data_IF_865838307619
#
_entry.id   IF_865838307619
#
_cell.length_a   1.000
_cell.length_b   1.000
_cell.length_c   1.000
_cell.angle_alpha   90.00
_cell.angle_beta   90.00
_cell.angle_gamma   90.00
#
_symmetry.space_group_name_H-M   'P 1'
#
loop_
_entity.id
_entity.type
_entity.pdbx_description
1 polymer ?
#
# COMPACT_ATOMS: atom_id res chain seq x y z
N UNK A 1 16.34 -0.44 5.59
CA UNK A 1 16.67 -2.00 5.80
C UNK A 1 15.22 -2.97 4.93
N UNK A 2 13.94 -2.22 6.01
CA UNK A 2 12.83 -2.98 5.33
C UNK A 2 12.46 -3.16 3.45
N UNK A 3 12.76 -1.97 2.70
CA UNK A 3 12.65 -2.30 1.60
C UNK A 3 13.64 -2.59 0.60
N UNK A 4 14.57 -2.80 1.55
CA UNK A 4 16.10 -3.50 0.92
C UNK A 4 15.37 -4.69 0.38
N UNK A 5 15.25 -5.62 2.25
CA UNK A 5 14.86 -6.52 2.16
C UNK A 5 13.68 -7.35 1.22
N UNK A 6 12.93 -6.36 0.96
CA UNK A 6 11.75 -6.65 0.17
C UNK A 6 12.32 -6.73 -1.44
N UNK A 7 13.03 -5.81 -1.72
CA UNK A 7 13.69 -5.87 -2.99
C UNK A 7 14.70 -7.03 -3.04
N UNK A 8 15.09 -7.60 -2.26
CA UNK A 8 15.94 -9.02 -2.38
C UNK A 8 15.47 -10.14 -2.36
N UNK A 9 14.06 -10.00 -1.38
CA UNK A 9 13.05 -11.07 -1.94
C UNK A 9 11.99 -11.30 -3.16
N UNK A 10 11.76 -10.35 -3.90
CA UNK A 10 11.06 -10.36 -4.72
C UNK A 10 12.41 -10.15 -6.41
N UNK A 11 13.22 -9.74 -6.34
CA UNK A 11 14.43 -9.94 -7.30
C UNK A 11 15.35 -11.41 -7.17
N UNK A 12 15.30 -11.72 -5.64
CA UNK A 12 16.44 -13.17 -5.36
C UNK A 12 15.39 -14.27 -5.74
N UNK A 13 13.92 -14.14 -4.90
CA UNK A 13 13.35 -15.48 -4.14
C UNK A 13 12.14 -15.73 -5.41
N UNK A 14 11.81 -14.13 -5.93
CA UNK A 14 10.92 -14.50 -6.90
C UNK A 14 10.75 -14.97 -8.15
N UNK A 15 11.81 -15.05 -8.79
CA UNK A 15 12.43 -16.02 -10.16
C UNK A 15 12.31 -17.67 -9.52
N UNK A 16 12.56 -17.91 -8.97
CA UNK A 16 13.31 -19.35 -8.24
C UNK A 16 11.52 -19.79 -7.43
N UNK A 17 10.49 -18.94 -7.03
CA UNK A 17 9.30 -19.60 -6.89
C UNK A 17 8.58 -19.87 -8.41
N UNK A 18 8.33 -18.68 -8.94
CA UNK A 18 8.25 -19.12 -10.77
C UNK A 18 8.54 -19.81 -11.14
N UNK A 19 9.72 -20.25 -11.13
CA UNK A 19 10.06 -21.35 -11.74
C UNK A 19 9.82 -22.92 -11.15
N UNK A 20 9.87 -22.93 -9.79
CA UNK A 20 9.33 -23.98 -9.03
C UNK A 20 7.98 -24.26 -9.19
N UNK A 21 7.27 -23.43 -9.49
CA UNK A 21 5.93 -23.45 -9.52
C UNK A 21 4.91 -23.80 -11.10
N UNK A 22 6.16 -23.97 -12.06
CA UNK A 22 5.88 -24.42 -13.44
C UNK A 22 5.14 -23.44 -14.11
N UNK A 23 5.13 -21.71 -13.51
CA UNK A 23 4.56 -20.60 -14.48
C UNK A 23 5.23 -20.29 -15.71
N UNK A 24 6.13 -21.18 -16.02
CA UNK A 24 7.18 -20.81 -17.08
C UNK A 24 6.70 -21.00 -18.67
N UNK A 25 5.43 -20.28 -18.98
CA UNK A 25 5.48 -20.00 -20.61
C UNK A 25 6.20 -20.57 -20.89
N UNK A 26 6.23 -21.40 -22.11
CA UNK A 26 7.60 -22.01 -22.83
C UNK A 26 7.63 -20.54 -23.66
N UNK A 27 7.20 -19.76 -24.57
CA UNK A 27 7.27 -18.59 -24.91
C UNK A 27 6.87 -16.98 -24.23
N UNK A 28 8.08 -16.66 -24.83
CA UNK A 28 8.41 -15.51 -23.69
C UNK A 28 6.82 -14.34 -23.83
N UNK A 29 6.11 -14.67 -25.25
CA UNK A 29 5.31 -13.46 -25.34
C UNK A 29 4.04 -14.37 -25.99
N UNK A 30 2.84 -14.05 -25.29
CA UNK A 30 1.41 -14.49 -25.59
C UNK A 30 0.83 -13.19 -26.19
N UNK A 31 0.38 -13.01 -27.21
CA UNK A 31 -0.38 -11.85 -27.82
C UNK A 31 0.30 -10.50 -28.00
N UNK A 32 1.65 -10.49 -27.33
CA UNK A 32 2.21 -9.34 -27.33
C UNK A 32 2.25 -9.25 -25.82
N UNK A 33 1.87 -9.65 -25.03
CA UNK A 33 2.07 -9.63 -23.29
C UNK A 33 3.06 -10.50 -23.10
N UNK A 34 4.02 -10.06 -21.89
CA UNK A 34 5.18 -10.35 -22.04
C UNK A 34 5.28 -11.70 -20.63
N UNK A 35 5.48 -12.33 -21.07
CA UNK A 35 4.66 -13.41 -19.52
C UNK A 35 5.60 -13.73 -18.29
N UNK A 36 7.04 -13.96 -18.37
CA UNK A 36 7.82 -13.95 -17.81
C UNK A 36 8.21 -12.97 -16.83
N UNK A 37 7.21 -11.75 -16.47
CA UNK A 37 7.73 -10.97 -15.51
C UNK A 37 6.67 -11.40 -14.38
N UNK A 38 7.08 -10.75 -13.08
CA UNK A 38 5.55 -11.07 -12.00
C UNK A 38 4.37 -11.11 -12.30
N UNK A 39 4.07 -9.44 -12.67
CA UNK A 39 2.52 -9.59 -13.38
C UNK A 39 3.23 -9.35 -14.92
N UNK A 40 2.24 -10.06 -15.97
CA UNK A 40 2.13 -10.30 -17.07
C UNK A 40 1.88 -9.11 -17.43
N UNK A 41 2.50 -8.51 -18.12
CA UNK A 41 1.77 -6.77 -19.25
C UNK A 41 2.67 -6.89 -20.52
N UNK A 42 1.62 -5.54 -21.00
CA UNK A 42 2.41 -5.19 -22.91
C UNK A 42 3.22 -3.98 -21.76
N UNK A 43 4.69 -4.44 -22.75
CA UNK A 43 5.33 -3.18 -22.95
C UNK A 43 5.64 -2.84 -23.93
N UNK A 44 6.14 -0.96 -23.83
CA UNK A 44 6.05 -0.65 -25.11
C UNK A 44 7.92 -0.68 -25.71
N UNK A 45 8.62 -1.70 -25.53
CA UNK A 45 9.24 -2.13 -26.24
C UNK A 45 9.55 -3.88 -25.99
N UNK A 46 10.57 -5.01 -26.83
CA UNK A 46 10.87 -5.80 -26.39
C UNK A 46 11.97 -6.42 -25.59
N UNK A 47 11.43 -7.49 -25.10
CA UNK A 47 12.33 -7.40 -24.18
C UNK A 47 13.12 -9.11 -24.72
N UNK A 48 14.51 -8.71 -25.22
CA UNK A 48 15.35 -9.81 -25.84
C UNK A 48 16.35 -10.51 -25.55
N UNK A 49 16.77 -9.31 -24.09
CA UNK A 49 17.68 -10.01 -23.29
C UNK A 49 17.42 -10.64 -21.32
N UNK A 50 18.14 -10.73 -21.03
CA UNK A 50 18.22 -11.10 -19.58
C UNK A 50 18.35 -9.84 -19.03
N UNK A 51 18.83 -8.73 -19.17
CA UNK A 51 19.32 -7.32 -18.96
C UNK A 51 18.09 -6.41 -18.86
N UNK A 52 17.15 -6.56 -19.94
CA UNK A 52 15.87 -6.05 -20.30
C UNK A 52 14.84 -6.50 -18.91
N UNK A 53 15.18 -7.94 -19.11
CA UNK A 53 13.91 -8.66 -18.51
C UNK A 53 14.07 -7.91 -16.85
N UNK A 54 15.45 -7.68 -16.24
CA UNK A 54 15.00 -7.29 -14.96
C UNK A 54 15.51 -6.12 -14.84
N UNK A 55 15.66 -5.25 -15.44
CA UNK A 55 15.02 -3.35 -15.48
C UNK A 55 13.12 -3.11 -15.65
N UNK A 56 12.93 -4.26 -16.63
CA UNK A 56 11.33 -4.46 -16.72
C UNK A 56 10.46 -4.62 -15.60
N UNK A 57 11.55 -5.79 -14.94
CA UNK A 57 10.69 -6.60 -13.67
C UNK A 57 11.30 -5.47 -12.24
N UNK A 58 12.18 -5.47 -12.46
CA UNK A 58 12.61 -3.88 -11.34
C UNK A 58 11.70 -2.59 -11.29
N UNK A 59 11.41 -2.24 -12.80
CA UNK A 59 10.19 -1.31 -12.65
C UNK A 59 8.52 -1.33 -12.89
N UNK A 60 8.46 -2.64 -12.55
CA UNK A 60 7.28 -3.48 -11.97
C UNK A 60 7.08 -3.51 -10.32
N UNK A 61 7.81 -4.29 -9.98
CA UNK A 61 8.10 -4.17 -8.45
C UNK A 61 8.28 -2.84 -7.90
N UNK A 62 8.98 -1.45 -8.28
CA UNK A 62 8.91 -0.12 -7.84
C UNK A 62 7.47 -0.02 -8.07
N UNK A 63 6.91 0.08 -9.01
CA UNK A 63 5.48 0.51 -9.35
C UNK A 63 4.49 -0.19 -8.46
N UNK A 64 4.60 -1.28 -8.06
CA UNK A 64 3.33 -2.00 -7.13
C UNK A 64 3.83 -1.39 -6.04
N UNK A 65 5.11 -1.49 -5.48
CA UNK A 65 5.24 -1.10 -4.32
C UNK A 65 5.43 0.84 -3.83
N UNK A 66 5.21 1.31 -5.01
CA UNK A 66 4.53 2.85 -4.72
C UNK A 66 2.90 2.68 -4.73
N UNK A 67 2.00 2.21 -5.47
CA UNK A 67 0.55 1.44 -4.92
C UNK A 67 0.41 1.04 -3.98
N UNK A 68 0.91 -0.03 -3.74
CA UNK A 68 0.99 -0.47 -1.95
C UNK A 68 1.08 0.54 -0.88
N UNK A 69 1.88 1.25 -1.04
CA UNK A 69 2.47 2.65 -0.13
C UNK A 69 1.21 4.09 -0.20
N UNK A 70 0.52 4.21 -1.34
CA UNK A 70 -0.28 5.08 -1.69
C UNK A 70 -1.64 4.75 -1.16
N UNK A 71 -2.24 3.59 -1.22
CA UNK A 71 -3.31 2.81 -0.45
C UNK A 71 -2.65 3.08 0.96
N UNK A 72 -1.89 2.26 1.37
CA UNK A 72 -1.82 1.99 2.81
C UNK A 72 -1.60 3.46 3.37
N UNK A 73 -1.13 4.45 2.72
CA UNK A 73 -1.12 5.90 3.06
C UNK A 73 -2.40 6.75 3.70
N UNK A 74 -3.24 6.46 2.61
CA UNK A 74 -5.03 7.21 2.34
C UNK A 74 -5.56 6.39 3.55
N UNK A 75 -4.99 5.19 3.78
CA UNK A 75 -6.21 4.66 5.05
C UNK A 75 -5.91 4.76 6.48
N UNK A 76 -4.09 4.85 6.17
CA UNK A 76 -3.40 5.43 7.92
C UNK A 76 -4.13 6.86 8.07
N UNK A 77 -4.08 7.32 7.04
CA UNK A 77 -4.53 9.25 7.30
C UNK A 77 -6.02 9.21 7.90
N UNK A 78 -6.56 8.38 7.31
CA UNK A 78 -7.90 8.17 6.98
C UNK A 78 -8.73 7.73 8.94
N UNK A 79 -7.91 6.94 9.17
CA UNK A 79 -7.93 5.93 10.53
C UNK A 79 -7.03 7.43 11.59
N UNK A 80 -6.45 8.08 11.71
CA UNK A 80 -5.52 9.06 12.30
C UNK A 80 -6.91 10.20 12.51
N UNK A 81 -6.58 10.33 11.35
CA UNK A 81 -8.32 11.77 11.09
C UNK A 81 -9.33 11.27 12.48
N UNK A 82 -9.84 10.40 11.79
CA UNK A 82 -11.09 9.67 12.71
C UNK A 82 -11.06 9.39 14.03
N UNK A 83 -9.70 9.25 14.70
CA UNK A 83 -9.64 8.61 15.88
C UNK A 83 -9.03 10.06 16.31
N UNK A 84 -8.52 11.17 16.29
CA UNK A 84 -8.50 12.28 16.22
C UNK A 84 -10.41 13.59 16.37
N UNK A 85 -10.73 12.94 15.61
CA UNK A 85 -11.96 13.94 15.58
C UNK A 85 -12.79 13.52 16.40
N UNK A 86 -12.16 11.71 16.97
CA UNK A 86 -13.35 11.25 17.74
C UNK A 86 -12.74 11.90 19.06
N UNK A 87 -11.82 11.74 19.87
CA UNK A 87 -11.01 12.64 20.52
C UNK A 87 -11.75 14.17 20.81
N UNK A 88 -12.15 14.80 20.15
CA UNK A 88 -11.97 16.27 20.53
C UNK A 88 -13.86 16.30 20.50
N UNK A 89 -14.51 15.42 20.23
CA UNK A 89 -15.66 15.12 20.45
C UNK A 89 -15.74 14.53 21.90
N UNK A 90 -15.10 13.96 22.29
CA UNK A 90 -15.37 13.04 23.45
C UNK A 90 -15.16 14.21 24.49
N UNK A 91 -14.00 15.52 24.40
CA UNK A 91 -13.42 16.77 24.98
C UNK A 91 -14.47 17.47 25.35
N UNK A 92 -15.27 17.93 24.15
CA UNK A 92 -16.38 18.65 23.51
C UNK A 92 -17.47 18.24 24.59
N UNK A 93 -17.80 17.06 24.51
CA UNK A 93 -19.19 16.60 25.35
C UNK A 93 -18.79 16.40 26.77
N UNK A 94 -17.67 16.31 27.27
CA UNK A 94 -17.56 16.11 28.29
C UNK A 94 -17.18 18.15 29.00
N UNK A 95 -16.83 18.74 28.33
CA UNK A 95 -16.83 20.33 28.73
C UNK A 95 -18.45 20.77 28.66
N UNK A 96 -19.27 20.56 27.98
CA UNK A 96 -20.70 20.81 27.62
C UNK A 96 -21.25 20.54 28.84
N UNK A 97 -21.10 18.90 29.36
CA UNK A 97 -21.67 18.61 30.62
C UNK A 97 -21.17 19.35 31.87
N UNK A 98 -19.97 19.51 31.75
CA UNK A 98 -19.34 20.63 33.29
C UNK A 98 -20.27 21.84 32.52
N UNK A 99 -20.17 22.55 31.73
CA UNK A 99 -20.78 23.62 31.99
C UNK A 99 -21.93 23.46 31.85
N UNK A 100 -23.07 22.54 31.34
CA UNK A 100 -24.27 22.00 31.78
C UNK A 100 -24.76 22.32 33.71
N UNK A 101 -23.87 21.52 33.95
CA UNK A 101 -23.69 21.25 35.86
C UNK A 101 -23.65 22.95 36.31
N UNK A 102 -22.79 23.34 35.68
CA UNK A 102 -22.09 24.72 36.23
C UNK A 102 -23.45 25.89 36.32
N UNK A 103 -24.17 25.75 35.03
CA UNK A 103 -25.31 26.74 35.19
C UNK A 103 -26.37 26.31 35.76
N UNK A 104 -26.76 24.54 35.98
CA UNK A 104 -27.89 24.32 36.95
C UNK A 104 -27.07 24.34 38.58
N UNK A 105 -26.37 24.83 38.96
CA UNK A 105 -25.55 24.70 40.01
C UNK A 105 -26.36 26.25 40.75
N UNK A 106 -25.77 26.97 39.42
CA UNK A 106 -26.24 28.74 39.36
C UNK A 106 -27.68 28.84 39.39
N UNK A 107 -28.50 28.18 38.69
CA UNK A 107 -29.76 28.51 38.53
C UNK A 107 -31.02 28.29 40.10
N UNK A 108 -30.03 26.94 40.62
CA UNK A 108 -30.53 26.76 42.36
C UNK A 108 -30.23 27.67 43.69
N UNK A 109 -29.38 28.24 42.92
CA UNK A 109 -28.58 28.97 43.83
C UNK A 109 -29.40 30.97 43.76
N UNK A 110 -30.28 30.72 42.94
CA UNK A 110 -31.06 32.09 42.21
C UNK A 110 -32.77 31.67 43.13
#
# INVERSE_FOLDING_TARGET
VLIGMIGLFIVGVGPLIDNMIGAGHDDDYLNGVYMKTPIPMYFPFDIVDFTTHYVATGFQMVTVAMLALSISGVVFMNVVTTQNLAHQFSILIHSLKKLMDRSQARFNQL
#
